data_IF_567528825703
#
_entry.id   IF_567528825703
#
_cell.length_a   1.000
_cell.length_b   1.000
_cell.length_c   1.000
_cell.angle_alpha   90.00
_cell.angle_beta   90.00
_cell.angle_gamma   90.00
#
_symmetry.space_group_name_H-M   'P 1'
#
loop_
_entity.id
_entity.type
_entity.pdbx_description
1 polymer ?
#
# COMPACT_ATOMS: atom_id res chain seq x y z
N UNK A 1 -13.78 -8.58 -34.36
CA UNK A 1 -14.22 -9.56 -33.48
C UNK A 1 -13.15 -9.35 -32.46
N UNK A 2 -13.04 -9.57 -30.91
CA UNK A 2 -11.86 -9.66 -30.29
C UNK A 2 -11.69 -10.91 -30.40
N UNK A 3 -10.59 -11.70 -30.64
CA UNK A 3 -10.05 -13.37 -30.08
C UNK A 3 -9.95 -13.58 -28.57
N UNK A 4 -10.97 -14.40 -28.23
CA UNK A 4 -10.95 -14.34 -26.35
C UNK A 4 -9.85 -15.93 -26.26
N UNK A 5 -8.72 -15.11 -25.39
CA UNK A 5 -7.75 -15.83 -24.64
C UNK A 5 -7.62 -17.01 -24.00
N UNK A 6 -9.17 -16.41 -22.59
CA UNK A 6 -9.04 -17.84 -21.38
C UNK A 6 -10.61 -17.19 -21.24
N UNK A 7 -10.92 -18.37 -20.36
CA UNK A 7 -12.23 -18.03 -20.15
C UNK A 7 -12.41 -19.23 -18.65
N UNK A 8 -12.12 -18.85 -17.24
CA UNK A 8 -12.23 -20.19 -16.53
C UNK A 8 -12.46 -19.44 -14.63
N UNK A 9 -12.36 -20.02 -13.89
CA UNK A 9 -12.75 -19.98 -12.93
C UNK A 9 -11.85 -19.86 -11.61
N UNK A 10 -10.92 -19.34 -10.62
CA UNK A 10 -10.44 -18.93 -9.75
C UNK A 10 -10.81 -19.94 -8.71
N UNK A 11 -9.86 -20.71 -8.23
CA UNK A 11 -9.11 -21.16 -7.09
C UNK A 11 -9.91 -20.89 -5.75
N UNK A 12 -10.98 -21.83 -4.76
CA UNK A 12 -11.42 -21.17 -4.02
C UNK A 12 -12.36 -20.14 -3.96
N UNK A 13 -13.25 -19.91 -4.89
CA UNK A 13 -14.34 -18.86 -5.16
C UNK A 13 -13.79 -17.78 -5.35
N UNK A 14 -12.73 -17.79 -5.75
CA UNK A 14 -12.11 -16.40 -6.23
C UNK A 14 -12.23 -15.46 -6.88
N UNK A 15 -13.51 -15.94 -7.91
CA UNK A 15 -14.37 -15.03 -8.80
C UNK A 15 -14.21 -15.95 -10.41
N UNK A 16 -14.32 -15.26 -11.18
CA UNK A 16 -13.70 -15.69 -12.95
C UNK A 16 -13.38 -14.84 -13.41
N UNK A 17 -12.76 -14.95 -14.27
CA UNK A 17 -11.50 -14.22 -15.60
C UNK A 17 -11.85 -14.69 -16.87
N UNK A 18 -12.40 -13.82 -17.49
CA UNK A 18 -12.41 -13.91 -19.35
C UNK A 18 -11.62 -12.89 -19.85
N UNK A 19 -10.72 -13.04 -20.69
CA UNK A 19 -9.84 -12.62 -20.90
C UNK A 19 -9.95 -12.53 -22.79
N UNK A 20 -9.51 -10.98 -23.39
CA UNK A 20 -9.91 -11.25 -24.75
C UNK A 20 -8.23 -10.14 -25.80
N UNK A 21 -7.75 -10.56 -26.47
CA UNK A 21 -6.90 -10.12 -26.91
C UNK A 21 -7.69 -8.76 -27.87
N UNK A 22 -6.54 -7.56 -27.83
CA UNK A 22 -7.23 -6.51 -28.15
C UNK A 22 -6.51 -6.40 -29.70
N UNK A 23 -7.02 -6.00 -30.45
CA UNK A 23 -6.83 -5.51 -32.39
C UNK A 23 -5.73 -3.90 -31.70
N UNK A 24 -5.22 -3.75 -32.50
CA UNK A 24 -3.98 -2.56 -32.77
C UNK A 24 -4.62 -1.57 -32.64
N UNK A 25 -6.06 -1.56 -33.35
CA UNK A 25 -6.42 0.15 -33.24
C UNK A 25 -7.35 0.18 -31.89
N UNK A 26 -7.61 -0.99 -31.06
CA UNK A 26 -8.27 -0.55 -29.86
C UNK A 26 -7.05 -0.31 -28.94
N UNK A 27 -5.79 -0.86 -29.11
CA UNK A 27 -4.17 -0.56 -28.55
C UNK A 27 -4.32 0.67 -28.45
N UNK A 28 -4.28 1.58 -29.80
CA UNK A 28 -4.08 2.71 -29.56
C UNK A 28 -5.05 3.48 -29.37
N UNK A 29 -6.18 3.21 -29.03
CA UNK A 29 -7.34 3.64 -28.73
C UNK A 29 -7.41 3.96 -26.99
N UNK A 30 -6.49 3.18 -26.61
CA UNK A 30 -6.14 2.75 -24.98
C UNK A 30 -5.35 3.34 -24.70
N UNK A 31 -3.99 3.03 -25.57
CA UNK A 31 -3.23 4.11 -25.23
C UNK A 31 -3.62 5.94 -25.26
N UNK A 32 -4.14 6.19 -26.04
CA UNK A 32 -4.76 7.52 -26.22
C UNK A 32 -5.73 8.02 -25.03
N UNK A 33 -6.50 7.02 -24.62
CA UNK A 33 -7.56 7.27 -23.77
C UNK A 33 -6.67 7.67 -21.92
N UNK A 34 -5.53 6.70 -22.11
CA UNK A 34 -4.37 6.69 -20.97
C UNK A 34 -4.01 8.20 -21.12
N UNK A 35 -3.35 8.37 -22.29
CA UNK A 35 -2.08 9.34 -22.33
C UNK A 35 -3.67 11.10 -22.06
N UNK A 36 -4.60 10.78 -22.57
CA UNK A 36 -5.30 12.07 -21.93
C UNK A 36 -5.67 12.20 -20.31
N UNK A 37 -5.45 11.21 -19.88
CA UNK A 37 -5.45 11.12 -18.45
C UNK A 37 -4.21 11.64 -17.71
N UNK A 38 -2.92 11.78 -18.36
CA UNK A 38 -1.65 12.73 -18.24
C UNK A 38 -1.39 13.95 -18.60
N UNK A 39 -2.37 14.86 -18.47
CA UNK A 39 -2.05 16.42 -18.76
C UNK A 39 -2.28 16.91 -17.43
N UNK A 40 -1.41 17.96 -17.40
CA UNK A 40 -1.77 19.25 -16.20
C UNK A 40 -2.99 19.51 -16.44
N UNK A 41 -3.79 19.68 -17.18
CA UNK A 41 -5.33 20.21 -16.70
C UNK A 41 -5.98 19.14 -16.17
N UNK A 42 -5.91 17.81 -16.24
CA UNK A 42 -6.55 16.62 -16.05
C UNK A 42 -6.28 16.40 -14.37
N UNK A 43 -4.76 16.88 -14.32
CA UNK A 43 -4.14 16.63 -12.72
C UNK A 43 -4.88 18.11 -12.04
N UNK A 44 -5.02 18.93 -12.38
CA UNK A 44 -5.69 20.23 -11.97
C UNK A 44 -7.18 19.97 -11.55
N UNK A 45 -7.68 19.62 -12.75
CA UNK A 45 -9.25 19.41 -12.38
C UNK A 45 -9.68 18.36 -11.54
N UNK A 46 -9.17 16.86 -11.32
CA UNK A 46 -9.38 15.94 -10.88
C UNK A 46 -8.59 16.10 -9.14
N UNK A 47 -7.40 16.62 -9.04
CA UNK A 47 -6.48 16.30 -7.91
C UNK A 47 -6.38 18.12 -7.15
N UNK A 48 -6.74 18.76 -8.05
CA UNK A 48 -6.29 20.46 -7.55
C UNK A 48 -4.97 20.55 -7.44
N UNK A 49 -4.11 20.03 -8.46
CA UNK A 49 -2.89 19.75 -8.30
C UNK A 49 -2.22 20.90 -9.67
N UNK A 50 -1.80 22.34 -9.46
CA UNK A 50 -0.96 22.90 -10.07
C UNK A 50 0.15 22.68 -10.36
N UNK A 51 0.99 22.89 -11.59
CA UNK A 51 2.26 22.82 -12.04
C UNK A 51 2.81 20.92 -11.46
N UNK A 52 1.83 20.06 -11.19
CA UNK A 52 2.29 18.87 -10.83
C UNK A 52 2.68 18.12 -12.16
N UNK A 53 3.43 17.37 -11.79
CA UNK A 53 4.17 16.11 -13.18
C UNK A 53 3.13 14.86 -12.69
N UNK A 54 2.48 15.04 -13.90
CA UNK A 54 1.23 14.19 -14.38
C UNK A 54 1.93 12.30 -13.40
N UNK A 55 1.10 11.77 -12.64
CA UNK A 55 1.23 10.70 -12.17
C UNK A 55 0.31 9.70 -12.82
N UNK A 56 0.38 8.49 -13.66
CA UNK A 56 -0.99 7.77 -14.44
C UNK A 56 -0.60 6.72 -13.56
N UNK A 57 0.51 6.00 -13.19
CA UNK A 57 0.48 4.47 -12.70
C UNK A 57 1.28 4.71 -11.54
N UNK A 58 0.63 4.03 -10.80
CA UNK A 58 0.93 3.59 -9.59
C UNK A 58 0.96 1.97 -9.05
N UNK A 59 2.34 1.07 -8.38
CA UNK A 59 2.61 -0.07 -8.40
C UNK A 59 1.86 -0.60 -7.28
N UNK A 60 0.49 -1.23 -7.43
CA UNK A 60 -0.46 -0.80 -5.50
C UNK A 60 0.18 -3.08 -5.07
N UNK A 61 1.04 -3.33 -5.70
CA UNK A 61 1.66 -5.16 -5.95
C UNK A 61 2.56 -5.19 -6.53
N UNK A 62 3.33 -6.47 -6.33
CA UNK A 62 4.04 -6.92 -7.53
C UNK A 62 5.70 -6.04 -7.24
N UNK A 63 5.91 -4.91 -6.12
CA UNK A 63 7.02 -4.46 -6.33
C UNK A 63 8.40 -5.14 -6.56
N UNK A 64 8.48 -5.88 -5.30
CA UNK A 64 9.62 -6.61 -5.74
C UNK A 64 10.04 -7.95 -6.87
N UNK A 65 8.78 -8.17 -7.06
CA UNK A 65 8.80 -9.01 -8.69
C UNK A 65 9.38 -7.64 -9.86
N UNK A 66 8.79 -6.98 -9.72
CA UNK A 66 9.25 -5.65 -11.33
C UNK A 66 10.67 -4.95 -10.67
N UNK A 67 11.11 -5.08 -9.19
CA UNK A 67 12.74 -4.77 -8.92
C UNK A 67 13.40 -5.73 -9.39
N UNK A 68 12.63 -7.41 -9.29
CA UNK A 68 14.19 -8.12 -9.60
C UNK A 68 13.70 -8.14 -10.97
N UNK A 69 12.73 -8.09 -11.80
CA UNK A 69 12.18 -8.55 -13.09
C UNK A 69 13.63 -7.11 -13.62
N UNK A 70 13.53 -5.91 -13.46
CA UNK A 70 14.70 -4.91 -13.96
C UNK A 70 15.82 -5.18 -13.52
N UNK A 71 16.33 -5.90 -12.78
CA UNK A 71 17.58 -6.47 -12.15
C UNK A 71 18.02 -7.01 -13.11
N UNK A 72 17.15 -8.30 -13.53
CA UNK A 72 17.50 -9.50 -14.96
C UNK A 72 18.08 -9.05 -15.87
N UNK A 73 17.10 -7.64 -16.10
CA UNK A 73 17.07 -6.94 -17.59
C UNK A 73 18.67 -6.63 -17.70
N UNK A 74 18.56 -5.83 -16.48
CA UNK A 74 20.39 -4.65 -16.36
C UNK A 74 21.45 -6.12 -16.52
N UNK A 75 21.43 -7.00 -15.67
CA UNK A 75 22.65 -7.86 -15.72
C UNK A 75 22.33 -8.84 -16.76
N UNK A 76 21.19 -8.74 -17.76
CA UNK A 76 21.19 -9.81 -19.15
C UNK A 76 22.05 -8.40 -20.28
N UNK A 77 21.77 -7.12 -20.10
CA UNK A 77 22.26 -6.44 -20.85
C UNK A 77 24.26 -6.36 -20.65
N UNK A 78 24.82 -6.35 -19.35
CA UNK A 78 25.54 -6.59 -19.24
C UNK A 78 26.61 -7.66 -20.55
N UNK A 79 25.83 -8.85 -20.58
CA UNK A 79 26.46 -10.01 -21.74
C UNK A 79 26.22 -9.90 -23.11
N UNK A 80 24.71 -8.78 -23.76
CA UNK A 80 24.59 -8.86 -24.61
C UNK A 80 25.11 -7.75 -25.81
N UNK A 81 24.88 -7.89 -26.85
CA UNK A 81 25.36 -6.67 -27.60
C UNK A 81 23.90 -5.68 -27.43
N UNK A 82 24.57 -3.66 -27.30
CA UNK A 82 23.43 -3.14 -27.08
C UNK A 82 22.48 -3.16 -27.83
N UNK A 83 22.82 -2.83 -29.55
CA UNK A 83 21.94 -3.53 -30.50
C UNK A 83 21.08 -4.30 -30.72
N UNK A 84 20.47 -5.78 -29.31
CA UNK A 84 19.70 -6.62 -29.24
C UNK A 84 18.98 -5.96 -28.08
N UNK A 85 19.20 -5.22 -26.81
CA UNK A 85 18.67 -5.17 -25.98
C UNK A 85 17.06 -5.08 -26.18
N UNK A 86 16.89 -4.09 -27.48
CA UNK A 86 15.32 -3.78 -27.75
C UNK A 86 14.95 -5.21 -27.83
N UNK A 87 15.32 -6.28 -28.53
CA UNK A 87 14.68 -7.44 -28.44
C UNK A 87 14.50 -8.38 -27.25
N UNK A 88 15.16 -8.22 -26.60
CA UNK A 88 15.47 -9.46 -24.89
C UNK A 88 13.91 -9.19 -24.48
N UNK A 89 13.36 -10.86 -24.46
CA UNK A 89 12.36 -10.82 -23.64
C UNK A 89 12.27 -10.55 -22.13
N UNK A 90 13.36 -10.56 -21.24
CA UNK A 90 13.55 -9.72 -19.89
C UNK A 90 13.27 -8.13 -19.98
N UNK A 91 13.01 -7.92 -21.24
CA UNK A 91 13.03 -6.24 -21.12
C UNK A 91 11.52 -5.79 -20.46
N UNK A 92 10.48 -7.10 -20.41
CA UNK A 92 9.31 -6.64 -20.87
C UNK A 92 8.55 -7.17 -19.48
N UNK A 93 7.68 -6.60 -18.47
CA UNK A 93 7.27 -7.38 -17.03
C UNK A 93 5.41 -7.53 -17.85
N UNK A 94 4.65 -8.63 -17.66
CA UNK A 94 3.41 -8.88 -17.38
C UNK A 94 2.70 -7.86 -15.99
N UNK A 95 2.28 -6.96 -16.74
CA UNK A 95 1.36 -6.57 -15.25
C UNK A 95 -0.54 -6.22 -16.11
N UNK A 96 -1.08 -6.15 -14.68
CA UNK A 96 -2.18 -6.01 -14.62
C UNK A 96 -2.62 -4.37 -14.76
N UNK A 97 -3.23 -3.27 -14.95
CA UNK A 97 -3.81 -2.05 -15.09
C UNK A 97 -5.40 -1.80 -14.66
N UNK A 98 -5.66 -1.70 -13.41
CA UNK A 98 -6.70 -1.90 -12.79
C UNK A 98 -7.38 -0.17 -12.52
N UNK A 99 -8.85 -0.10 -12.59
CA UNK A 99 -8.67 1.50 -12.14
C UNK A 99 -8.67 1.79 -10.34
N UNK A 100 -7.77 2.63 -9.95
CA UNK A 100 -7.85 2.90 -8.65
C UNK A 100 -9.02 3.25 -7.90
N UNK A 101 -10.33 3.74 -8.83
CA UNK A 101 -11.15 4.43 -8.37
C UNK A 101 -12.67 3.45 -8.53
N UNK A 102 -12.38 2.40 -9.31
CA UNK A 102 -13.37 1.00 -9.31
C UNK A 102 -13.84 0.39 -7.77
N UNK A 103 -14.90 0.88 -7.75
CA UNK A 103 -15.88 0.46 -6.48
C UNK A 103 -15.01 -1.17 -5.93
N UNK A 104 -14.84 -1.66 -7.32
CA UNK A 104 -15.14 -3.20 -6.19
C UNK A 104 -12.81 -3.53 -6.15
N UNK A 105 -12.27 -2.12 -5.87
CA UNK A 105 -11.11 -2.02 -5.33
C UNK A 105 -11.23 -1.54 -4.28
N UNK A 106 -10.77 -2.10 -2.66
CA UNK A 106 -11.17 -1.60 -1.48
C UNK A 106 -9.09 -1.89 -1.41
N UNK A 107 -9.23 -0.92 -0.08
CA UNK A 107 -7.74 -0.63 0.52
C UNK A 107 -8.37 -1.34 1.79
N UNK A 108 -7.71 -2.67 2.23
CA UNK A 108 -7.67 -2.64 3.63
C UNK A 108 -6.67 -2.56 4.24
N UNK A 109 -6.82 -1.95 5.61
CA UNK A 109 -5.32 -1.21 6.23
C UNK A 109 -4.75 -2.93 6.34
N UNK A 110 -3.07 -2.37 6.69
CA UNK A 110 -2.45 -3.46 7.38
C UNK A 110 -2.26 -2.90 8.66
N UNK A 111 -2.50 -3.75 9.72
CA UNK A 111 -1.79 -3.13 11.17
C UNK A 111 -0.55 -3.49 11.76
N UNK A 112 -0.45 -3.28 12.86
CA UNK A 112 1.08 -3.34 13.65
C UNK A 112 0.60 -4.36 14.41
N UNK A 113 1.18 -5.15 15.23
CA UNK A 113 1.91 -5.49 15.87
C UNK A 113 3.13 -5.74 16.95
N UNK A 114 3.41 -4.86 17.66
CA UNK A 114 5.13 -4.84 18.36
C UNK A 114 5.43 -5.86 19.41
N UNK A 115 5.86 -6.80 19.62
CA UNK A 115 6.63 -7.77 20.34
C UNK A 115 7.95 -6.94 20.98
N UNK A 116 7.63 -7.55 22.11
CA UNK A 116 8.35 -7.10 23.89
C UNK A 116 8.24 -5.80 23.76
N UNK A 117 7.25 -5.25 23.50
CA UNK A 117 6.95 -3.91 24.21
C UNK A 117 6.45 -4.32 25.67
N UNK A 118 7.06 -2.87 26.20
CA UNK A 118 6.20 -2.68 27.64
C UNK A 118 4.84 -2.00 27.07
N UNK A 119 3.85 -2.00 27.58
CA UNK A 119 2.56 -0.53 27.12
C UNK A 119 2.62 0.64 27.85
N UNK A 120 2.91 0.07 29.38
CA UNK A 120 3.13 1.48 29.87
C UNK A 120 4.39 2.34 29.08
N UNK A 121 5.45 2.17 29.00
CA UNK A 121 6.55 2.46 28.74
C UNK A 121 6.41 2.70 26.83
N UNK A 122 5.13 1.74 25.99
CA UNK A 122 5.27 2.87 25.11
C UNK A 122 4.56 3.67 25.30
N UNK A 123 2.97 3.69 26.12
CA UNK A 123 2.26 4.64 25.98
C UNK A 123 2.85 6.21 26.41
N UNK A 124 3.81 6.09 27.27
CA UNK A 124 4.68 7.22 28.12
C UNK A 124 5.65 8.02 26.84
N UNK A 125 6.20 7.35 26.11
CA UNK A 125 6.85 7.85 25.40
C UNK A 125 6.28 8.50 23.83
N UNK A 126 5.57 7.58 23.20
CA UNK A 126 3.69 8.05 22.43
C UNK A 126 3.62 9.60 22.71
N UNK A 127 2.80 9.20 24.36
CA UNK A 127 2.72 11.20 24.85
C UNK A 127 3.58 12.40 24.83
N UNK A 128 5.12 11.54 24.87
CA UNK A 128 6.65 12.29 24.44
C UNK A 128 6.42 12.90 23.68
N UNK A 129 6.09 12.19 22.05
CA UNK A 129 5.98 12.52 20.50
C UNK A 129 4.43 13.11 20.39
N UNK A 130 3.77 12.82 20.76
CA UNK A 130 2.86 13.49 20.38
C UNK A 130 1.84 14.36 21.30
N UNK A 131 2.37 15.13 22.55
CA UNK A 131 1.82 15.75 23.19
C UNK A 131 0.33 16.27 23.45
N UNK A 132 -0.09 16.31 22.31
CA UNK A 132 -1.37 16.07 22.25
C UNK A 132 -2.09 15.64 22.16
N UNK A 133 -1.63 13.87 22.02
CA UNK A 133 -2.63 13.02 22.08
C UNK A 133 -3.84 12.56 23.41
N UNK A 134 -4.44 12.32 22.87
CA UNK A 134 -5.54 12.02 24.05
C UNK A 134 -6.39 10.39 23.96
N UNK A 135 -7.27 10.21 24.48
CA UNK A 135 -7.68 8.57 24.51
C UNK A 135 -9.20 9.04 24.38
N UNK A 136 -9.62 7.62 23.28
CA UNK A 136 -11.00 8.04 22.53
C UNK A 136 -10.64 8.57 20.85
N UNK A 137 -12.22 8.42 20.30
CA UNK A 137 -12.01 8.67 18.72
C UNK A 137 -12.01 10.20 18.86
N UNK A 138 -11.56 11.23 17.61
CA UNK A 138 -11.51 12.30 17.48
C UNK A 138 -11.31 12.74 16.14
N UNK A 139 -11.31 14.39 15.79
CA UNK A 139 -10.20 14.99 14.90
C UNK A 139 -9.15 14.25 14.60
N UNK A 140 -8.86 13.97 13.75
CA UNK A 140 -6.99 13.51 13.43
C UNK A 140 -6.92 12.25 13.18
N UNK A 141 -5.48 11.90 13.51
CA UNK A 141 -5.20 10.56 13.36
C UNK A 141 -5.88 9.62 14.67
N UNK A 142 -6.97 8.59 14.18
CA UNK A 142 -7.49 8.14 15.65
C UNK A 142 -6.74 6.43 15.01
N UNK A 143 -6.29 5.90 15.56
CA UNK A 143 -5.47 4.55 15.96
C UNK A 143 -6.39 3.62 16.97
N UNK A 144 -6.78 2.34 17.04
CA UNK A 144 -6.91 1.28 17.96
C UNK A 144 -5.73 0.56 18.35
N UNK A 145 -5.63 0.62 19.45
CA UNK A 145 -4.39 -0.42 20.26
C UNK A 145 -5.21 -1.13 21.56
N UNK A 146 -4.82 -2.21 21.34
CA UNK A 146 -4.68 -3.01 22.17
C UNK A 146 -3.41 -3.83 22.67
N UNK A 147 -3.77 -4.18 24.07
CA UNK A 147 -2.54 -5.15 25.01
C UNK A 147 -3.12 -5.98 25.90
N UNK A 148 -3.00 -6.72 25.85
CA UNK A 148 -3.06 -7.57 27.55
C UNK A 148 -4.39 -7.30 28.31
N UNK A 149 -6.17 -7.29 27.71
CA UNK A 149 -7.15 -7.18 27.68
C UNK A 149 -7.57 -5.69 27.82
N UNK A 150 -7.00 -4.98 27.36
CA UNK A 150 -6.81 -3.21 26.77
C UNK A 150 -7.87 -3.08 25.65
N UNK A 151 -8.54 -2.39 25.10
CA UNK A 151 -8.82 -2.26 23.79
C UNK A 151 -9.49 -0.82 23.78
N UNK A 152 -9.04 0.44 23.63
CA UNK A 152 -9.03 1.75 23.61
C UNK A 152 -8.76 2.14 22.36
N UNK A 153 -8.80 3.65 22.12
CA UNK A 153 -8.52 4.51 20.65
C UNK A 153 -7.76 5.32 21.48
N UNK A 154 -6.78 5.91 20.15
CA UNK A 154 -6.12 6.84 20.63
C UNK A 154 -5.82 7.92 19.44
N UNK A 155 -6.48 9.44 19.70
CA UNK A 155 -6.20 10.29 18.70
C UNK A 155 -5.01 11.44 18.53
N UNK A 156 -4.40 11.24 17.54
CA UNK A 156 -3.32 12.26 17.49
C UNK A 156 -4.12 13.48 16.71
N UNK A 157 -4.09 14.75 17.82
CA UNK A 157 -4.94 15.74 16.97
C UNK A 157 -4.48 16.36 15.66
N UNK A 158 -3.02 16.42 15.72
CA UNK A 158 -2.48 17.23 14.88
C UNK A 158 -1.37 16.71 14.52
N UNK A 159 -1.62 15.92 13.19
CA UNK A 159 -0.42 14.89 12.95
C UNK A 159 0.28 15.58 11.53
N UNK A 160 1.69 15.04 12.24
CA UNK A 160 2.48 15.67 10.83
C UNK A 160 2.72 14.84 9.23
N UNK A 161 1.84 13.55 9.58
CA UNK A 161 1.46 12.59 8.36
C UNK A 161 0.57 12.84 7.72
N UNK A 162 0.38 13.00 6.74
CA UNK A 162 -1.32 12.64 5.91
C UNK A 162 -1.48 11.35 6.30
N UNK A 163 -1.28 10.28 6.44
CA UNK A 163 -2.19 8.93 6.78
C UNK A 163 -1.60 8.65 8.47
N UNK A 164 -2.67 8.49 9.05
CA UNK A 164 -2.38 7.58 10.74
C UNK A 164 -1.64 6.36 10.50
N UNK A 165 -0.88 5.87 9.59
CA UNK A 165 -0.04 4.35 9.36
C UNK A 165 1.33 5.27 9.11
N UNK A 166 1.21 6.67 8.64
CA UNK A 166 2.98 7.62 8.95
C UNK A 166 3.41 7.85 9.95
N UNK A 167 1.80 8.62 10.60
CA UNK A 167 2.00 8.98 12.36
C UNK A 167 2.26 7.96 13.40
N UNK A 168 2.12 6.52 13.20
CA UNK A 168 2.32 5.37 14.29
C UNK A 168 3.75 4.87 13.73
N UNK A 169 4.19 4.48 12.11
CA UNK A 169 5.49 4.07 11.82
C UNK A 169 6.49 4.88 12.24
N UNK A 170 6.67 6.66 12.12
CA UNK A 170 7.00 6.78 12.35
C UNK A 170 7.79 7.04 14.22
N UNK A 171 6.97 6.86 14.46
CA UNK A 171 6.76 6.70 15.68
C UNK A 171 7.24 5.26 16.14
N UNK A 172 7.17 4.25 15.81
CA UNK A 172 7.77 2.74 15.85
C UNK A 172 9.34 2.89 15.29
N UNK A 173 9.46 3.05 14.11
CA UNK A 173 10.89 3.01 13.87
C UNK A 173 11.77 3.79 14.63
N UNK A 174 11.16 4.93 15.51
CA UNK A 174 12.42 5.32 16.67
C UNK A 174 12.33 4.47 17.97
N UNK A 175 11.24 3.94 18.22
CA UNK A 175 10.46 3.32 19.70
C UNK A 175 11.86 2.38 19.69
N UNK A 176 11.33 1.20 18.48
CA UNK A 176 12.05 0.40 18.30
C UNK A 176 13.40 0.07 18.28
N UNK A 177 14.59 1.21 17.93
CA UNK A 177 15.64 1.67 17.41
C UNK A 177 16.04 1.86 19.01
N UNK A 178 15.38 2.68 20.09
CA UNK A 178 15.45 2.82 21.59
C UNK A 178 15.53 1.94 22.28
N UNK A 179 14.20 1.10 22.59
CA UNK A 179 13.82 -0.37 23.03
C UNK A 179 13.98 -1.64 22.68
N UNK A 180 14.57 -1.86 21.80
CA UNK A 180 14.19 -3.06 21.16
C UNK A 180 12.90 -3.12 20.39
N UNK A 181 12.76 -4.96 20.43
CA UNK A 181 11.18 -5.61 19.54
C UNK A 181 11.24 -5.73 18.47
N UNK A 182 10.01 -6.10 17.99
CA UNK A 182 9.94 -6.89 16.51
C UNK A 182 8.81 -6.19 16.23
N UNK A 183 8.74 -5.31 15.04
CA UNK A 183 6.91 -5.50 14.58
C UNK A 183 6.66 -6.17 13.13
N UNK A 184 5.37 -6.64 13.55
CA UNK A 184 4.44 -7.54 12.25
C UNK A 184 3.98 -6.71 11.75
N UNK A 185 3.16 -6.91 10.27
CA UNK A 185 2.26 -6.63 9.88
C UNK A 185 1.10 -7.50 9.26
N UNK A 186 0.26 -7.20 9.96
CA UNK A 186 -0.86 -8.40 10.05
C UNK A 186 -2.17 -7.44 9.16
N UNK A 187 -2.79 -8.36 8.42
CA UNK A 187 -3.64 -8.50 7.49
C UNK A 187 -5.28 -9.10 8.84
N UNK A 188 -6.04 -8.27 9.14
CA UNK A 188 -7.10 -8.81 9.74
C UNK A 188 -7.39 -8.42 10.60
N UNK A 189 -8.28 -7.54 11.85
CA UNK A 189 -8.62 -6.78 12.94
C UNK A 189 -8.14 -7.52 13.89
N UNK A 190 -9.25 -8.93 13.65
CA UNK A 190 -9.20 -10.50 14.80
C UNK A 190 -7.64 -11.07 15.19
N UNK A 191 -7.06 -10.75 14.20
CA UNK A 191 -5.73 -11.67 14.55
C UNK A 191 -4.69 -10.42 15.07
N UNK A 192 -4.91 -9.77 14.63
CA UNK A 192 -3.87 -8.38 15.14
C UNK A 192 -4.51 -8.01 16.53
N UNK A 193 -5.99 -8.44 16.59
CA UNK A 193 -6.08 -8.18 18.37
C UNK A 193 -5.82 -9.42 19.20
N UNK A 194 -5.45 -10.41 18.68
CA UNK A 194 -4.83 -11.85 19.43
C UNK A 194 -3.77 -11.62 19.84
N UNK A 195 -3.05 -11.07 18.47
CA UNK A 195 -1.64 -11.12 18.75
C UNK A 195 -1.20 -10.07 19.89
N UNK A 196 -1.97 -8.77 19.69
CA UNK A 196 -1.45 -7.63 20.20
C UNK A 196 -1.78 -7.65 22.02
N UNK A 197 -2.85 -8.29 21.92
CA UNK A 197 -3.36 -9.14 23.54
C UNK A 197 -2.50 -9.93 24.29
N UNK A 198 -1.21 -10.86 23.70
CA UNK A 198 -0.29 -11.51 24.21
C UNK A 198 0.28 -11.04 25.17
N UNK A 199 0.70 -11.52 26.56
CA UNK A 199 1.55 -10.60 26.96
C UNK A 199 2.75 -9.84 26.39
N UNK A 200 3.09 -8.77 26.93
CA UNK A 200 5.16 -8.01 26.26
C UNK A 200 4.59 -7.98 24.85
N UNK A 201 2.81 -7.69 24.08
CA UNK A 201 2.09 -7.64 22.90
C UNK A 201 1.46 -6.16 23.17
N UNK A 202 1.33 -5.35 21.66
CA UNK A 202 0.77 -4.49 21.64
C UNK A 202 0.50 -4.43 20.08
N UNK A 203 -1.18 -4.54 19.93
CA UNK A 203 -1.51 -4.69 18.45
C UNK A 203 -2.14 -2.79 18.22
N UNK A 204 -2.06 -2.49 16.83
CA UNK A 204 -1.96 -1.40 16.28
C UNK A 204 -3.71 -1.05 15.32
N UNK A 205 -4.73 -1.21 15.21
CA UNK A 205 -5.62 -0.98 14.46
C UNK A 205 -5.65 0.14 13.72
N UNK A 206 -5.17 0.19 12.12
CA UNK A 206 -5.43 1.71 11.63
C UNK A 206 -6.38 1.78 10.76
N UNK A 207 -6.91 2.81 10.31
CA UNK A 207 -8.27 3.12 10.13
C UNK A 207 -7.84 2.73 8.36
N UNK A 208 -9.18 2.17 7.35
CA UNK A 208 -8.50 2.03 6.08
C UNK A 208 -8.44 3.51 5.30
N UNK A 209 -7.64 3.52 3.84
CA UNK A 209 -7.52 4.80 3.76
C UNK A 209 -8.40 4.77 2.91
N UNK A 210 -9.05 6.24 2.27
CA UNK A 210 -9.77 6.67 1.21
C UNK A 210 -8.88 6.60 -0.07
N UNK A 211 -9.86 6.60 -1.45
CA UNK A 211 -9.15 6.83 -2.08
C UNK A 211 -9.00 7.91 -2.79
#
# INVERSE_FOLDING_TARGET
KMEKLYDFDLQQGGGHLTGWQLTADQIDGVADALAALCTPQAMEEKYGLRDAQPLLFAVGDGNHSLATAKACYENLKKVTPESEWKNLPARYALVEVVNNHDDALQFEPIHRVVFGADPETFMAEFKKAYPNVHEGKGEGHTIEVCWEGHDDFITVPDPKMQLAVGTLQSFLDEYLKQHGGEVDYIHGDEVTRELGSKPGSMGFLLPAMGK
#
